data_IF_546908999402
#
_entry.id   IF_546908999402
#
_cell.length_a   1.000
_cell.length_b   1.000
_cell.length_c   1.000
_cell.angle_alpha   90.00
_cell.angle_beta   90.00
_cell.angle_gamma   90.00
#
_symmetry.space_group_name_H-M   'P 1'
#
loop_
_entity.id
_entity.type
_entity.pdbx_description
1 polymer ?
#
# COMPACT_ATOMS: atom_id res chain seq x y z
N UNK A 1 -28.21 -45.76 -18.13
CA UNK A 1 -28.05 -46.00 -16.35
C UNK A 1 -27.65 -44.62 -15.92
N UNK A 2 -26.21 -44.40 -15.98
CA UNK A 2 -25.44 -43.18 -15.46
C UNK A 2 -26.17 -42.18 -15.58
N UNK A 3 -27.00 -41.66 -16.57
CA UNK A 3 -27.56 -39.91 -16.86
C UNK A 3 -28.55 -40.42 -16.16
N UNK A 4 -29.78 -41.72 -16.05
CA UNK A 4 -30.84 -41.29 -15.21
C UNK A 4 -29.97 -41.56 -14.13
N UNK A 5 -29.54 -42.12 -13.59
CA UNK A 5 -29.22 -41.75 -11.84
C UNK A 5 -29.04 -40.30 -11.60
N UNK A 6 -28.26 -39.46 -12.52
CA UNK A 6 -27.68 -38.51 -12.48
C UNK A 6 -28.84 -37.31 -12.87
N UNK A 7 -29.83 -37.88 -13.38
CA UNK A 7 -31.01 -37.09 -13.58
C UNK A 7 -32.01 -37.36 -12.66
N UNK A 8 -31.89 -38.44 -12.10
CA UNK A 8 -32.73 -38.80 -10.52
C UNK A 8 -32.06 -38.09 -9.09
N UNK A 9 -30.91 -37.66 -8.98
CA UNK A 9 -29.96 -37.34 -7.88
C UNK A 9 -30.60 -35.79 -8.03
N UNK A 10 -30.62 -34.88 -9.46
CA UNK A 10 -30.83 -33.72 -9.28
C UNK A 10 -32.63 -33.49 -9.14
N UNK A 11 -33.56 -34.52 -9.24
CA UNK A 11 -34.74 -34.69 -8.88
C UNK A 11 -35.48 -34.79 -7.57
N UNK A 12 -34.19 -35.68 -7.24
CA UNK A 12 -34.96 -36.19 -5.94
C UNK A 12 -33.49 -34.77 -4.64
N UNK A 13 -33.48 -33.47 -4.81
CA UNK A 13 -33.05 -32.57 -4.18
C UNK A 13 -34.29 -32.40 -2.79
N UNK A 14 -34.26 -33.37 -2.01
CA UNK A 14 -35.15 -33.15 -0.77
C UNK A 14 -34.40 -31.79 -0.12
N UNK A 15 -35.79 -31.13 0.07
CA UNK A 15 -36.05 -29.83 1.16
C UNK A 15 -35.07 -29.82 2.37
N UNK A 16 -33.45 -30.59 2.50
CA UNK A 16 -32.60 -30.25 3.14
C UNK A 16 -32.42 -28.33 3.31
N UNK A 17 -33.39 -27.63 3.22
CA UNK A 17 -33.41 -26.25 3.70
C UNK A 17 -32.21 -26.38 3.77
N UNK A 18 -30.72 -25.31 3.27
CA UNK A 18 -29.81 -24.95 3.90
C UNK A 18 -29.74 -24.63 5.12
N UNK A 19 -29.60 -25.55 6.08
CA UNK A 19 -28.97 -25.17 7.64
C UNK A 19 -27.92 -24.55 8.04
N UNK A 20 -27.83 -23.31 7.95
CA UNK A 20 -27.49 -22.35 7.86
C UNK A 20 -27.36 -22.32 9.40
N UNK A 21 -26.48 -22.83 10.59
CA UNK A 21 -26.28 -22.92 11.58
C UNK A 21 -25.89 -21.39 11.93
N UNK A 22 -26.75 -20.38 13.12
CA UNK A 22 -26.08 -19.36 12.93
C UNK A 22 -24.56 -18.87 13.10
N UNK A 23 -24.02 -19.36 13.99
CA UNK A 23 -22.47 -18.81 14.07
C UNK A 23 -22.01 -19.33 12.41
N UNK A 24 -22.28 -20.06 11.43
CA UNK A 24 -21.70 -20.36 9.97
C UNK A 24 -22.16 -19.40 9.26
N UNK A 25 -23.34 -18.60 9.35
CA UNK A 25 -23.69 -17.52 8.52
C UNK A 25 -23.37 -16.50 8.41
N UNK A 26 -22.03 -15.92 9.49
CA UNK A 26 -21.44 -15.12 9.35
C UNK A 26 -19.82 -15.15 8.82
N UNK A 27 -19.94 -16.43 9.48
CA UNK A 27 -18.24 -16.94 8.31
C UNK A 27 -18.64 -17.02 6.81
N UNK A 28 -19.47 -16.97 6.47
CA UNK A 28 -19.89 -17.52 4.91
C UNK A 28 -19.86 -15.83 4.27
N UNK A 29 -20.42 -15.16 5.25
CA UNK A 29 -20.41 -13.49 4.82
C UNK A 29 -18.76 -13.41 4.72
N UNK A 30 -17.99 -13.48 5.65
CA UNK A 30 -16.72 -12.80 5.83
C UNK A 30 -16.01 -13.32 5.09
N UNK A 31 -16.24 -14.63 4.86
CA UNK A 31 -15.23 -15.18 3.63
C UNK A 31 -15.65 -14.68 2.40
N UNK A 32 -17.22 -14.92 1.93
CA UNK A 32 -16.89 -13.64 0.79
C UNK A 32 -16.96 -12.27 0.10
N UNK A 33 -17.08 -11.14 1.45
CA UNK A 33 -16.41 -9.67 1.72
C UNK A 33 -15.14 -10.24 1.72
N UNK A 34 -14.23 -11.06 2.07
CA UNK A 34 -12.62 -11.11 1.72
C UNK A 34 -12.40 -11.66 0.60
N UNK A 35 -12.95 -12.51 0.08
CA UNK A 35 -12.95 -12.47 -1.45
C UNK A 35 -12.95 -11.38 -2.52
N UNK A 36 -14.40 -10.84 -2.02
CA UNK A 36 -15.05 -9.73 -2.93
C UNK A 36 -13.55 -8.69 -2.91
N UNK A 37 -13.48 -8.31 -1.50
CA UNK A 37 -12.03 -6.92 -1.68
C UNK A 37 -10.80 -7.53 -2.04
N UNK A 38 -10.44 -8.71 -1.69
CA UNK A 38 -9.12 -9.28 -2.15
C UNK A 38 -9.27 -9.36 -4.21
N UNK A 39 -10.12 -9.27 -4.31
CA UNK A 39 -10.57 -9.40 -6.00
C UNK A 39 -10.25 -8.17 -6.36
N UNK A 40 -11.06 -6.80 -5.42
CA UNK A 40 -11.27 -5.75 -5.93
C UNK A 40 -10.01 -5.00 -5.98
N UNK A 41 -8.95 -5.36 -4.70
CA UNK A 41 -7.80 -4.93 -4.94
C UNK A 41 -7.32 -5.35 -5.78
N UNK A 42 -6.91 -6.55 -5.89
CA UNK A 42 -6.24 -7.12 -6.84
C UNK A 42 -6.47 -6.79 -8.40
N UNK A 43 -7.68 -6.50 -8.48
CA UNK A 43 -8.14 -6.18 -10.12
C UNK A 43 -7.62 -4.59 -9.89
N UNK A 44 -7.04 -3.97 -8.82
CA UNK A 44 -6.96 -1.97 -9.19
C UNK A 44 -5.32 -2.41 -8.92
N UNK A 45 -4.75 -3.22 -8.61
CA UNK A 45 -3.14 -3.42 -8.65
C UNK A 45 -2.59 -3.41 -9.89
N UNK A 46 -3.53 -4.63 -10.94
CA UNK A 46 -3.35 -4.91 -12.04
C UNK A 46 -3.53 -3.59 -12.85
N UNK A 47 -4.75 -3.32 -12.82
CA UNK A 47 -4.75 -1.70 -13.73
C UNK A 47 -3.66 -0.90 -13.51
N UNK A 48 -3.48 -0.37 -12.71
CA UNK A 48 -2.58 0.16 -12.15
C UNK A 48 -0.64 -0.51 -12.84
N UNK A 49 -0.61 -1.55 -12.67
CA UNK A 49 0.93 -2.04 -13.27
C UNK A 49 0.73 -1.73 -14.77
N UNK A 50 -0.72 -1.92 -15.33
CA UNK A 50 -0.86 -2.37 -16.82
C UNK A 50 -0.65 -1.05 -17.53
N UNK A 51 -1.22 0.00 -17.30
CA UNK A 51 -1.17 1.57 -17.25
C UNK A 51 0.45 2.23 -16.82
N UNK A 52 1.11 1.80 -15.99
CA UNK A 52 2.62 2.22 -15.46
C UNK A 52 3.67 1.02 -16.70
N UNK A 53 3.02 -0.03 -16.84
CA UNK A 53 4.38 -0.96 -17.36
C UNK A 53 4.43 -0.27 -19.08
N UNK A 54 3.06 0.45 -19.58
CA UNK A 54 3.40 1.16 -21.02
C UNK A 54 4.43 2.89 -20.48
N UNK A 55 4.56 3.22 -19.45
CA UNK A 55 5.22 4.33 -19.15
C UNK A 55 6.64 3.81 -18.58
N UNK A 56 6.64 3.09 -17.96
CA UNK A 56 8.20 2.44 -17.76
C UNK A 56 9.19 2.94 -18.60
N UNK A 57 8.94 2.80 -20.17
CA UNK A 57 9.70 3.14 -20.85
C UNK A 57 10.22 4.36 -21.38
N UNK A 58 9.40 5.41 -20.74
CA UNK A 58 9.43 7.10 -21.08
C UNK A 58 9.97 7.84 -19.72
N UNK A 59 9.71 7.06 -18.54
CA UNK A 59 9.98 7.97 -17.38
C UNK A 59 11.11 7.62 -16.84
N UNK A 60 11.90 7.03 -17.75
CA UNK A 60 13.59 6.71 -17.06
C UNK A 60 14.02 8.32 -17.44
N UNK A 61 13.05 9.12 -17.81
CA UNK A 61 13.85 10.80 -18.24
C UNK A 61 12.94 12.03 -16.79
N UNK A 62 12.34 11.73 -16.36
CA UNK A 62 11.95 12.96 -15.48
C UNK A 62 13.13 12.72 -13.79
N UNK A 63 14.47 13.79 -14.07
CA UNK A 63 14.48 14.31 -13.18
C UNK A 63 15.11 13.91 -11.64
N UNK A 64 16.77 14.12 -11.86
CA UNK A 64 17.14 14.12 -10.24
C UNK A 64 16.72 13.71 -9.32
N UNK A 65 15.33 12.92 -8.88
CA UNK A 65 15.27 12.14 -7.31
C UNK A 65 16.70 11.28 -6.98
N UNK A 66 17.30 10.79 -8.06
CA UNK A 66 18.37 9.72 -8.20
C UNK A 66 19.65 9.38 -7.58
N UNK A 67 19.66 10.93 -6.80
CA UNK A 67 20.97 11.27 -5.65
C UNK A 67 20.23 10.61 -3.99
N UNK A 68 19.26 10.95 -3.87
CA UNK A 68 18.61 10.76 -2.55
C UNK A 68 18.48 9.40 -2.18
N UNK A 69 19.37 8.62 -1.30
CA UNK A 69 19.82 7.27 -0.53
C UNK A 69 18.60 6.96 0.49
N UNK A 70 18.29 7.96 1.42
CA UNK A 70 17.14 7.83 2.51
C UNK A 70 16.32 9.32 2.40
N UNK A 71 14.85 8.97 2.55
CA UNK A 71 14.08 9.76 2.22
C UNK A 71 13.10 9.57 3.92
N UNK A 72 13.10 10.61 5.00
CA UNK A 72 12.56 10.68 5.80
C UNK A 72 11.48 11.97 5.80
N UNK A 73 10.30 11.63 6.49
CA UNK A 73 8.83 12.22 6.61
C UNK A 73 8.47 11.95 7.95
N UNK A 74 8.38 13.90 8.18
CA UNK A 74 8.05 13.85 9.47
C UNK A 74 6.53 14.66 9.69
N UNK A 75 5.52 13.99 10.16
CA UNK A 75 3.95 14.25 10.17
C UNK A 75 3.50 15.43 11.04
N UNK A 76 4.85 15.84 12.18
CA UNK A 76 4.54 17.31 12.60
C UNK A 76 6.14 17.95 13.29
N UNK A 77 6.02 19.04 13.59
CA UNK A 77 7.18 19.46 14.12
C UNK A 77 7.82 18.75 15.39
N UNK A 78 6.79 17.80 16.26
CA UNK A 78 7.12 17.16 17.34
C UNK A 78 8.30 16.22 17.29
N UNK A 79 8.18 15.87 15.88
CA UNK A 79 9.24 14.85 15.69
C UNK A 79 10.78 15.58 15.18
N UNK A 80 11.16 16.74 15.10
CA UNK A 80 12.19 17.56 15.44
C UNK A 80 13.32 16.15 16.05
N UNK A 81 12.85 16.27 17.29
CA UNK A 81 14.11 16.39 18.32
C UNK A 81 14.45 14.41 18.36
N UNK A 82 13.42 13.55 17.21
CA UNK A 82 13.85 12.52 17.15
C UNK A 82 14.36 12.31 15.76
N UNK A 83 14.28 12.94 14.67
CA UNK A 83 14.95 12.99 13.35
C UNK A 83 16.46 14.06 13.14
N UNK A 84 16.41 14.94 13.57
CA UNK A 84 17.33 15.80 14.27
C UNK A 84 18.81 14.85 14.45
N UNK A 85 18.83 14.22 15.08
CA UNK A 85 20.28 13.50 15.54
C UNK A 85 19.91 12.64 13.99
N UNK A 86 19.64 11.97 13.75
CA UNK A 86 19.31 11.04 12.58
C UNK A 86 20.35 11.93 11.25
N UNK A 87 19.59 12.64 11.29
CA UNK A 87 19.62 13.81 9.99
C UNK A 87 21.62 14.36 10.16
N UNK A 88 21.61 14.65 11.58
CA UNK A 88 22.99 15.17 11.48
C UNK A 88 23.75 14.49 11.31
N UNK A 89 23.78 12.89 11.91
CA UNK A 89 24.77 11.78 11.14
C UNK A 89 24.66 11.45 10.03
N UNK A 90 23.65 11.16 9.34
CA UNK A 90 23.53 11.24 7.72
C UNK A 90 24.51 12.32 7.02
N UNK A 91 24.25 13.39 7.17
CA UNK A 91 25.33 14.63 6.96
C UNK A 91 26.52 14.43 7.47
N UNK A 92 26.77 13.66 8.45
CA UNK A 92 28.43 14.05 8.69
C UNK A 92 28.79 12.28 7.74
N UNK A 93 27.67 11.37 7.57
CA UNK A 93 28.77 10.42 6.72
C UNK A 93 28.56 10.56 4.93
N UNK A 94 27.74 12.10 5.08
CA UNK A 94 28.15 12.60 3.68
C UNK A 94 26.71 11.68 2.96
N UNK A 95 25.84 10.96 3.63
CA UNK A 95 24.89 10.70 2.70
C UNK A 95 23.87 11.35 2.15
N UNK A 96 23.53 11.43 1.27
CA UNK A 96 22.09 12.90 0.54
C UNK A 96 20.73 11.79 0.83
N UNK A 97 20.04 13.13 1.81
CA UNK A 97 18.75 12.64 2.36
C UNK A 97 17.61 13.69 2.19
N UNK A 98 16.62 13.13 1.73
CA UNK A 98 15.90 14.22 1.96
C UNK A 98 14.71 14.16 3.23
N UNK A 99 14.40 15.34 3.63
CA UNK A 99 13.01 15.05 4.65
C UNK A 99 12.50 15.97 4.42
N UNK A 100 10.96 15.46 4.21
CA UNK A 100 9.99 15.67 4.37
C UNK A 100 9.08 16.27 5.48
N UNK A 101 8.29 17.46 5.59
CA UNK A 101 7.93 17.71 7.18
C UNK A 101 6.41 18.23 6.45
N UNK A 102 5.43 17.92 6.81
CA UNK A 102 3.89 18.40 6.99
C UNK A 102 3.60 19.56 8.18
N UNK A 103 4.49 20.06 8.91
CA UNK A 103 4.97 21.49 9.61
C UNK A 103 5.69 22.84 9.12
N UNK A 104 4.86 23.45 8.62
CA UNK A 104 5.74 24.26 7.81
C UNK A 104 6.65 25.30 8.95
N UNK A 105 6.62 25.32 9.70
CA UNK A 105 7.62 25.98 11.13
C UNK A 105 7.89 24.80 11.33
N UNK A 106 8.49 23.47 11.12
CA UNK A 106 9.71 22.58 11.18
C UNK A 106 10.75 23.11 11.13
N UNK A 107 11.52 22.84 12.38
CA UNK A 107 12.89 23.66 12.71
C UNK A 107 14.42 22.47 11.84
N UNK A 108 13.60 21.71 11.71
CA UNK A 108 14.30 20.92 10.20
C UNK A 108 14.65 21.87 9.33
N UNK A 109 14.09 22.76 8.88
CA UNK A 109 14.08 23.58 7.38
C UNK A 109 15.45 24.56 8.07
N UNK A 110 15.88 24.67 8.94
CA UNK A 110 16.68 25.48 9.38
C UNK A 110 18.09 25.51 9.47
N UNK A 111 17.83 23.97 9.38
CA UNK A 111 19.60 22.51 8.80
C UNK A 111 20.10 22.84 7.19
N UNK A 112 21.36 23.46 6.78
CA UNK A 112 21.87 23.69 5.65
C UNK A 112 22.86 22.89 5.78
N UNK A 113 22.71 22.23 4.85
CA UNK A 113 23.66 21.08 4.14
C UNK A 113 23.53 20.74 2.70
N UNK A 114 24.72 20.64 1.80
CA UNK A 114 24.41 20.01 0.76
C UNK A 114 23.90 18.82 0.46
N UNK A 115 23.97 17.72 1.73
CA UNK A 115 23.64 16.49 1.64
C UNK A 115 22.16 16.60 2.15
N UNK A 116 21.80 17.39 2.64
CA UNK A 116 20.18 17.57 3.05
C UNK A 116 19.16 18.48 2.46
N UNK A 117 18.39 17.99 1.64
CA UNK A 117 17.31 18.79 1.15
C UNK A 117 16.11 18.66 1.93
N UNK A 118 15.27 19.72 1.84
CA UNK A 118 14.17 19.88 3.67
C UNK A 118 13.16 20.33 2.42
N UNK A 119 11.91 19.85 2.58
CA UNK A 119 10.43 20.27 1.45
C UNK A 119 9.42 20.06 2.69
N UNK A 120 8.09 21.07 2.72
CA UNK A 120 6.90 20.98 2.95
C UNK A 120 6.41 20.42 2.06
N UNK A 121 5.63 19.21 2.41
CA UNK A 121 4.38 18.62 1.80
C UNK A 121 3.20 18.27 2.55
#
# INVERSE_FOLDING_TARGET
MILSVVVLFIIIQSSLFCYIDPGTGSLLFSALFGIIGTLFFLSKALLIKLKTFSFADKINKKENISKAKIIIYGEDKRYYNVFKPIIEELINLEIPTIYYSSSEDDKIFEIKSDFLKSEFI
#
